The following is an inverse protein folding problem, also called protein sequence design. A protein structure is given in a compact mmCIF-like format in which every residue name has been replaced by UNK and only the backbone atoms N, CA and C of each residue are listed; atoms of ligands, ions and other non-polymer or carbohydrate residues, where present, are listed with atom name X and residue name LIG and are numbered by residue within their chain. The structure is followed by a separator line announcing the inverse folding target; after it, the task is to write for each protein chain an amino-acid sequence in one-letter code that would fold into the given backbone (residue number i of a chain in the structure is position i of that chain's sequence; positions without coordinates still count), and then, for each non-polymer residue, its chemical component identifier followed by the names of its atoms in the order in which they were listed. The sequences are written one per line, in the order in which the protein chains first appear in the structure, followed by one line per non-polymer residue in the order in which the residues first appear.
data_IF_329098219523
#
_entry.id   IF_329098219523
#
_cell.length_a   1.000
_cell.length_b   1.000
_cell.length_c   1.000
_cell.angle_alpha   90.00
_cell.angle_beta   90.00
_cell.angle_gamma   90.00
#
_symmetry.space_group_name_H-M   'P 1'
#
loop_
_entity.id
_entity.type
_entity.pdbx_description
1 polymer ?
#
# COMPACT_ATOMS: atom_id res chain seq x y z
N UNK A 1 -8.96 3.12 -10.14
CA UNK A 1 -9.61 3.11 -8.06
C UNK A 1 -10.61 3.74 -8.38
N UNK A 2 -11.66 3.19 -7.80
CA UNK A 2 -13.16 3.58 -7.72
C UNK A 2 -13.62 4.44 -6.45
N UNK A 3 -14.62 5.49 -5.94
CA UNK A 3 -15.24 5.53 -4.55
C UNK A 3 -15.76 4.65 -3.71
N UNK A 4 -15.34 4.18 -2.47
CA UNK A 4 -14.91 5.41 -1.78
C UNK A 4 -13.40 4.77 -1.89
N UNK A 5 -12.63 4.17 -2.40
CA UNK A 5 -11.31 4.02 -2.23
C UNK A 5 -10.84 5.00 -2.55
N UNK A 6 -10.50 5.97 -3.55
CA UNK A 6 -10.21 6.88 -4.09
C UNK A 6 -9.63 7.92 -2.79
N UNK A 7 -10.90 8.52 -1.85
CA UNK A 7 -10.85 9.27 -1.18
C UNK A 7 -10.68 9.03 0.24
N UNK A 8 -10.38 7.71 0.46
CA UNK A 8 -9.89 6.67 1.87
C UNK A 8 -8.24 6.44 1.68
N UNK A 9 -7.74 6.49 0.70
CA UNK A 9 -6.09 6.02 0.17
C UNK A 9 -5.99 7.08 -0.26
N UNK A 10 -6.44 8.84 -0.47
CA UNK A 10 -5.34 10.14 -0.52
C UNK A 10 -5.72 10.64 1.07
N UNK A 11 -6.51 9.93 2.49
CA UNK A 11 -6.68 10.52 3.59
C UNK A 11 -5.35 9.92 3.91
N UNK A 12 -5.75 8.02 3.73
CA UNK A 12 -4.25 7.70 4.27
C UNK A 12 -2.35 8.48 4.15
N UNK A 13 -2.51 8.45 2.66
CA UNK A 13 -2.00 9.11 2.11
C UNK A 13 -1.13 10.35 2.32
N UNK A 14 -2.07 10.88 2.84
CA UNK A 14 -2.03 12.80 3.53
C UNK A 14 -0.87 12.41 4.53
N UNK A 15 -1.76 11.62 5.89
CA UNK A 15 -1.77 11.16 7.19
C UNK A 15 0.04 10.47 6.90
N UNK A 16 0.15 9.39 6.15
CA UNK A 16 1.60 9.11 5.96
C UNK A 16 2.48 10.53 5.65
N UNK A 17 2.40 11.00 4.91
CA UNK A 17 2.95 12.00 4.57
C UNK A 17 3.17 13.14 5.66
N UNK A 18 2.38 13.30 6.52
CA UNK A 18 2.71 14.09 7.70
C UNK A 18 3.23 13.53 8.59
N UNK A 19 3.50 12.39 9.22
CA UNK A 19 4.11 11.35 9.76
C UNK A 19 5.26 10.98 9.40
N UNK A 20 5.77 11.02 7.97
CA UNK A 20 7.19 11.35 7.88
C UNK A 20 7.50 12.54 8.13
N UNK A 21 6.76 13.72 7.33
CA UNK A 21 7.75 14.88 7.82
C UNK A 21 8.08 15.23 9.37
N UNK A 22 7.00 14.58 10.13
CA UNK A 22 7.56 15.05 11.44
C UNK A 22 8.92 13.57 11.87
N UNK A 23 9.11 12.24 10.90
CA UNK A 23 9.87 11.61 11.14
C UNK A 23 11.59 12.65 11.26
N UNK A 24 11.00 13.16 9.70
CA UNK A 24 12.66 13.83 8.90
C UNK A 24 12.77 15.14 10.36
N UNK A 25 12.04 15.69 10.68
CA UNK A 25 12.49 16.85 11.71
C UNK A 25 13.05 15.89 12.85
N UNK A 26 12.74 14.99 13.17
CA UNK A 26 13.15 14.20 14.49
C UNK A 26 14.31 14.09 14.24
N UNK A 27 14.89 13.43 12.80
CA UNK A 27 16.29 12.94 12.68
C UNK A 27 17.16 13.95 12.81
N UNK A 28 16.96 15.73 11.90
CA UNK A 28 17.41 16.79 12.06
C UNK A 28 17.60 17.08 13.52
N UNK A 29 16.65 16.77 14.38
CA UNK A 29 16.94 17.12 15.71
C UNK A 29 17.88 16.31 16.49
N UNK A 30 18.38 15.03 15.48
CA UNK A 30 19.43 14.20 16.35
C UNK A 30 18.66 13.22 17.70
N UNK A 31 17.12 13.07 17.42
CA UNK A 31 16.44 12.34 18.52
C UNK A 31 16.66 10.57 18.42
N UNK A 32 16.85 10.14 19.94
CA UNK A 32 17.19 9.01 19.64
C UNK A 32 16.87 7.77 18.46
N UNK A 33 17.81 7.14 18.55
CA UNK A 33 17.24 6.17 17.00
C UNK A 33 16.29 4.96 17.59
N UNK A 34 15.83 4.43 18.66
CA UNK A 34 14.53 3.91 18.44
C UNK A 34 13.88 4.34 18.54
N UNK A 35 12.93 5.76 18.76
CA UNK A 35 11.86 6.40 18.62
C UNK A 35 11.74 6.64 17.27
N UNK A 36 13.26 6.82 16.13
CA UNK A 36 12.82 7.15 15.08
C UNK A 36 12.06 5.89 14.30
N UNK A 37 12.98 4.71 14.61
CA UNK A 37 12.40 3.59 14.08
C UNK A 37 11.12 3.42 14.40
N UNK A 38 10.62 3.65 16.02
CA UNK A 38 9.14 3.20 16.14
C UNK A 38 8.21 3.95 15.13
N UNK A 39 8.59 6.05 14.66
CA UNK A 39 7.40 6.34 14.36
C UNK A 39 8.06 6.09 12.53
N UNK A 40 9.34 5.69 11.93
CA UNK A 40 9.13 5.41 10.97
C UNK A 40 8.22 4.40 10.34
N UNK A 41 8.09 3.03 11.36
CA UNK A 41 7.37 1.75 11.30
C UNK A 41 6.05 1.92 11.45
N UNK A 42 5.43 3.34 12.28
CA UNK A 42 4.38 3.78 12.04
C UNK A 42 3.65 4.42 10.61
N UNK A 43 4.68 5.30 9.80
CA UNK A 43 4.69 5.60 8.56
C UNK A 43 4.25 4.29 7.66
N UNK A 44 5.41 3.22 7.61
CA UNK A 44 5.23 2.07 7.00
C UNK A 44 3.66 1.42 7.32
N UNK A 45 3.13 1.58 8.49
CA UNK A 45 1.97 0.79 8.56
C UNK A 45 0.64 1.17 7.77
N UNK A 46 1.05 3.04 7.85
CA UNK A 46 0.23 3.92 7.03
C UNK A 46 0.12 3.14 5.12
N UNK A 47 1.23 3.44 4.73
CA UNK A 47 1.50 2.97 3.46
C UNK A 47 0.97 1.83 3.19
N UNK A 48 1.23 0.50 3.71
CA UNK A 48 0.51 -1.22 3.41
C UNK A 48 -1.21 -0.68 4.06
N UNK A 49 -1.38 0.23 4.58
CA UNK A 49 -2.83 0.41 4.93
C UNK A 49 -3.35 0.90 3.26
N UNK A 50 -2.78 1.98 2.96
CA UNK A 50 -2.80 2.54 1.15
C UNK A 50 -3.00 1.45 0.11
N UNK A 51 -1.71 0.76 0.64
CA UNK A 51 -1.98 -0.10 -0.62
C UNK A 51 -2.70 -1.24 -0.61
N UNK A 52 -3.51 -1.72 0.74
CA UNK A 52 -4.30 -2.35 0.67
C UNK A 52 -5.69 -1.70 0.48
N UNK A 53 -6.36 -0.86 0.17
CA UNK A 53 -7.35 -0.06 0.07
C UNK A 53 -7.16 -0.17 -1.93
N UNK A 54 -5.87 -0.24 -2.04
CA UNK A 54 -5.78 0.11 -3.75
C UNK A 54 -5.95 -1.02 -4.18
N UNK A 55 -5.23 -1.91 -3.74
CA UNK A 55 -5.68 -3.60 -3.52
C UNK A 55 -7.10 -3.75 -4.00
N UNK A 56 -8.13 -3.62 -3.13
CA UNK A 56 -9.45 -3.97 -2.65
C UNK A 56 -10.39 -3.03 -3.94
N UNK A 57 -9.83 -1.70 -3.79
CA UNK A 57 -10.83 -0.78 -5.17
C UNK A 57 -10.26 -1.80 -6.96
N UNK A 58 -8.76 -2.34 -7.17
CA UNK A 58 -8.43 -2.77 -8.15
C UNK A 58 -9.39 -4.30 -7.91
N UNK A 59 -9.66 -5.23 -6.88
CA UNK A 59 -10.43 -6.23 -7.13
C UNK A 59 -11.81 -5.90 -7.34
N UNK A 60 -12.42 -5.22 -6.94
CA UNK A 60 -14.02 -4.62 -7.05
C UNK A 60 -13.45 -3.66 -8.71
N UNK A 61 -12.67 -3.47 -9.22
CA UNK A 61 -13.45 -2.28 -10.50
C UNK A 61 -12.62 -3.26 -11.94
N UNK A 62 -11.67 -3.99 -11.55
CA UNK A 62 -11.09 -4.98 -12.61
C UNK A 62 -11.30 -6.56 -12.68
N UNK A 63 -12.09 -7.19 -11.21
CA UNK A 63 -11.77 -8.10 -10.89
C UNK A 63 -12.84 -9.24 -11.91
N UNK A 64 -13.49 -8.81 -12.81
CA UNK A 64 -14.32 -8.94 -13.79
C UNK A 64 -13.42 -9.84 -14.55
N UNK A 65 -12.15 -9.84 -14.95
CA UNK A 65 -10.94 -9.88 -15.70
C UNK A 65 -10.85 -11.55 -15.24
N UNK A 66 -11.44 -12.08 -14.04
CA UNK A 66 -11.18 -13.66 -13.04
C UNK A 66 -12.00 -14.21 -13.67
N UNK A 67 -13.23 -13.75 -14.43
CA UNK A 67 -14.72 -14.53 -14.56
C UNK A 67 -14.03 -14.33 -16.35
N UNK A 68 -13.25 -13.60 -17.11
CA UNK A 68 -13.40 -13.63 -18.35
C UNK A 68 -13.05 -15.08 -19.07
N UNK A 69 -13.71 -15.67 -19.84
CA UNK A 69 -13.65 -16.82 -20.75
C UNK A 69 -12.23 -16.95 -21.40
N UNK A 70 -11.42 -16.00 -21.90
CA UNK A 70 -9.86 -16.12 -21.96
C UNK A 70 -9.08 -16.47 -20.98
N UNK A 71 -8.25 -17.70 -21.50
CA UNK A 71 -6.99 -17.83 -20.48
C UNK A 71 -6.02 -17.27 -19.57
N UNK A 72 -5.54 -16.56 -21.00
CA UNK A 72 -4.80 -15.49 -21.05
C UNK A 72 -5.28 -14.15 -20.06
N UNK A 73 -6.18 -13.71 -20.18
CA UNK A 73 -6.70 -12.52 -19.34
C UNK A 73 -6.25 -13.21 -17.91
N UNK A 74 -7.02 -14.34 -18.03
CA UNK A 74 -7.46 -14.40 -15.98
C UNK A 74 -5.82 -14.18 -15.78
N UNK A 75 -4.74 -14.98 -16.42
CA UNK A 75 -3.19 -15.11 -16.09
C UNK A 75 -2.89 -13.86 -15.75
N UNK A 76 -3.29 -13.13 -16.63
CA UNK A 76 -2.97 -11.93 -16.72
C UNK A 76 -2.90 -10.80 -15.61
N UNK A 77 -4.22 -11.04 -15.22
CA UNK A 77 -4.40 -10.10 -13.92
C UNK A 77 -4.24 -10.97 -12.86
N UNK A 78 -3.81 -12.15 -12.28
CA UNK A 78 -3.39 -12.97 -11.31
C UNK A 78 -1.70 -12.52 -11.10
N UNK A 79 -1.25 -12.23 -12.60
CA UNK A 79 -0.03 -12.10 -12.42
C UNK A 79 0.29 -10.94 -11.75
N UNK A 80 -0.49 -10.00 -12.15
CA UNK A 80 -0.11 -8.28 -12.06
C UNK A 80 -0.51 -8.12 -10.11
N UNK A 81 -1.12 -8.96 -9.90
CA UNK A 81 -1.72 -9.33 -8.34
C UNK A 81 -0.58 -9.58 -7.72
N UNK A 82 0.47 -10.65 -7.97
CA UNK A 82 0.99 -11.57 -7.20
C UNK A 82 2.23 -10.59 -7.21
N UNK A 83 2.38 -10.19 -8.11
CA UNK A 83 3.73 -8.82 -8.54
C UNK A 83 3.62 -7.79 -7.68
N UNK A 84 2.20 -7.26 -7.60
CA UNK A 84 2.33 -6.22 -6.53
C UNK A 84 2.41 -6.46 -5.50
N UNK A 85 1.69 -7.56 -4.61
CA UNK A 85 1.87 -8.16 -3.56
C UNK A 85 2.71 -8.74 -3.06
N UNK A 86 4.05 -9.16 -3.94
CA UNK A 86 5.51 -9.13 -4.01
C UNK A 86 5.29 -10.62 -2.82
N UNK A 87 4.24 -11.83 -2.96
CA UNK A 87 3.96 -12.42 -2.13
C UNK A 87 5.39 -13.88 -1.80
N UNK A 88 6.19 -13.55 -3.40
CA UNK A 88 7.30 -15.00 -3.31
C UNK A 88 8.49 -13.93 -2.28
N UNK A 89 8.56 -12.59 -1.81
CA UNK A 89 9.60 -12.33 -1.10
C UNK A 89 9.62 -12.17 0.53
N UNK A 90 8.46 -12.96 1.07
CA UNK A 90 8.52 -12.88 2.75
C UNK A 90 9.46 -14.66 2.84
N UNK A 91 10.84 -14.12 3.03
CA UNK A 91 11.37 -14.94 3.62
C UNK A 91 11.41 -14.84 5.26
N UNK A 92 10.61 -16.24 5.43
CA UNK A 92 10.67 -15.87 6.85
C UNK A 92 11.90 -16.39 7.70
#
# INVERSE_FOLDING_TARGET
MIPPYTEQTTRTLMKARGQLNSVIAMVKDDRYCMDLIQQNNAVIGLLRQANNLMLESHLHSCGSALGSKRATTRMRFIKEILRACNISQRKG
#
